data_IF_983892184466
#
_entry.id   IF_983892184466
#
_cell.length_a   1.000
_cell.length_b   1.000
_cell.length_c   1.000
_cell.angle_alpha   90.00
_cell.angle_beta   90.00
_cell.angle_gamma   90.00
#
_symmetry.space_group_name_H-M   'P 1'
#
loop_
_entity.id
_entity.type
_entity.pdbx_description
1 polymer ?
#
# COMPACT_ATOMS: atom_id res chain seq x y z
N UNK A 1 -22.95 16.26 9.41
CA UNK A 1 -21.57 15.22 9.46
C UNK A 1 -21.60 14.52 8.43
N UNK A 2 -20.87 14.08 7.68
CA UNK A 2 -21.22 13.91 6.56
C UNK A 2 -19.88 12.26 6.27
N UNK A 3 -19.66 11.68 7.35
CA UNK A 3 -18.69 10.44 7.84
C UNK A 3 -18.94 9.36 7.44
N UNK A 4 -20.83 9.10 6.40
CA UNK A 4 -21.20 7.47 6.43
C UNK A 4 -21.28 7.02 5.01
N UNK A 5 -20.62 7.43 4.46
CA UNK A 5 -21.08 7.61 2.69
C UNK A 5 -20.60 6.21 2.33
N UNK A 6 -19.53 6.18 2.11
CA UNK A 6 -19.18 4.92 1.55
C UNK A 6 -18.65 3.56 2.75
N UNK A 7 -18.98 2.30 1.71
CA UNK A 7 -18.69 1.24 2.79
C UNK A 7 -17.17 1.17 3.08
N UNK A 8 -16.67 0.82 4.20
CA UNK A 8 -15.48 0.77 4.54
C UNK A 8 -14.46 -0.63 3.57
N UNK A 9 -15.29 -1.26 3.60
CA UNK A 9 -14.46 -2.50 2.48
C UNK A 9 -14.39 -2.48 1.33
N UNK A 10 -14.96 -1.52 0.40
CA UNK A 10 -15.36 -1.03 -0.93
C UNK A 10 -15.24 0.07 -1.46
N UNK A 11 -15.33 1.14 -1.10
CA UNK A 11 -15.51 2.48 -1.31
C UNK A 11 -14.60 2.98 -1.96
N UNK A 12 -12.86 2.25 -2.32
CA UNK A 12 -12.25 2.57 -3.47
C UNK A 12 -12.54 2.39 -4.82
N UNK A 13 -12.29 0.56 -4.48
CA UNK A 13 -13.31 -0.27 -6.36
C UNK A 13 -14.63 1.06 -6.95
N UNK A 14 -15.62 1.69 -6.06
CA UNK A 14 -16.65 2.14 -6.35
C UNK A 14 -16.00 3.76 -6.74
N UNK A 15 -15.27 4.04 -5.82
CA UNK A 15 -14.71 5.63 -6.05
C UNK A 15 -14.18 5.55 -7.60
N UNK A 16 -13.38 4.86 -8.08
CA UNK A 16 -12.67 4.32 -8.98
C UNK A 16 -13.38 4.44 -10.26
N UNK A 17 -14.45 3.13 -10.07
CA UNK A 17 -15.47 3.71 -11.10
C UNK A 17 -16.45 4.39 -11.12
N UNK A 18 -16.42 5.29 -10.64
CA UNK A 18 -17.46 6.61 -10.18
C UNK A 18 -16.75 7.65 -11.00
N UNK A 19 -15.53 7.70 -10.64
CA UNK A 19 -14.91 8.84 -12.09
C UNK A 19 -14.55 8.43 -13.13
N UNK A 20 -14.18 6.77 -13.46
CA UNK A 20 -14.25 6.58 -14.47
C UNK A 20 -15.63 6.81 -15.67
N UNK A 21 -16.90 6.57 -15.06
CA UNK A 21 -18.09 6.64 -15.46
C UNK A 21 -18.47 8.13 -15.92
N UNK A 22 -18.30 8.97 -14.62
CA UNK A 22 -18.25 10.22 -14.67
C UNK A 22 -17.32 10.97 -16.07
N UNK A 23 -15.96 10.81 -15.81
CA UNK A 23 -15.63 10.78 -17.42
C UNK A 23 -16.42 10.81 -18.81
N UNK A 24 -16.58 9.22 -18.34
CA UNK A 24 -16.88 8.76 -20.16
C UNK A 24 -18.15 9.54 -20.33
N UNK A 25 -19.00 9.23 -19.89
CA UNK A 25 -20.08 10.43 -20.01
C UNK A 25 -20.32 11.53 -20.35
N UNK A 26 -19.43 12.58 -19.72
CA UNK A 26 -19.15 14.00 -20.43
C UNK A 26 -18.35 13.56 -21.39
N UNK A 27 -17.31 12.82 -21.33
CA UNK A 27 -16.98 12.54 -23.29
C UNK A 27 -18.20 12.43 -24.28
N UNK A 28 -19.30 11.57 -23.78
CA UNK A 28 -20.14 11.38 -24.74
C UNK A 28 -21.27 12.44 -24.32
N UNK A 29 -21.13 13.46 -23.70
CA UNK A 29 -21.77 15.00 -23.92
C UNK A 29 -22.69 15.27 -23.19
N UNK A 30 -22.98 14.42 -22.12
CA UNK A 30 -23.57 14.21 -21.06
C UNK A 30 -23.43 16.12 -20.21
N UNK A 31 -24.25 16.41 -19.71
CA UNK A 31 -23.90 17.52 -18.90
C UNK A 31 -23.60 16.88 -17.42
N UNK A 32 -22.65 17.75 -16.60
CA UNK A 32 -21.80 17.72 -15.23
C UNK A 32 -23.14 17.20 -14.30
N UNK A 33 -24.57 17.72 -13.82
CA UNK A 33 -25.24 17.67 -13.43
C UNK A 33 -25.92 16.42 -14.02
N UNK A 34 -26.28 15.91 -14.72
CA UNK A 34 -26.87 14.58 -15.55
C UNK A 34 -26.18 14.22 -15.34
N UNK A 35 -24.62 13.60 -15.45
CA UNK A 35 -23.91 12.59 -14.64
C UNK A 35 -23.91 12.75 -13.45
N UNK A 36 -23.51 13.29 -12.54
CA UNK A 36 -23.46 13.05 -11.49
C UNK A 36 -24.80 12.64 -10.84
N UNK A 37 -26.47 13.01 -10.84
CA UNK A 37 -27.48 12.39 -10.39
C UNK A 37 -27.34 11.24 -11.08
N UNK A 38 -27.56 10.67 -12.63
CA UNK A 38 -27.43 9.34 -12.73
C UNK A 38 -26.16 8.47 -12.20
N UNK A 39 -25.00 8.67 -11.44
CA UNK A 39 -24.05 8.11 -10.65
C UNK A 39 -24.57 7.99 -9.36
N UNK A 40 -24.94 9.18 -8.59
CA UNK A 40 -25.37 8.90 -7.43
C UNK A 40 -26.53 8.26 -7.20
N UNK A 41 -27.30 8.01 -8.26
CA UNK A 41 -28.66 6.80 -8.10
C UNK A 41 -27.97 5.55 -7.92
N UNK A 42 -27.19 5.29 -8.74
CA UNK A 42 -26.37 4.16 -8.75
C UNK A 42 -25.28 3.69 -7.45
N UNK A 43 -24.85 4.61 -6.79
CA UNK A 43 -23.99 4.16 -5.53
C UNK A 43 -24.02 5.01 -4.51
N UNK A 44 -25.14 5.38 -4.10
CA UNK A 44 -25.51 6.07 -2.70
C UNK A 44 -26.84 5.23 -2.20
N UNK A 45 -26.82 4.68 -1.27
CA UNK A 45 -28.35 4.53 -0.53
C UNK A 45 -29.28 5.73 -0.07
N UNK A 46 -28.70 6.58 0.23
CA UNK A 46 -29.21 8.00 0.55
C UNK A 46 -28.72 9.20 -0.68
N UNK A 47 -29.06 8.47 -1.47
CA UNK A 47 -29.25 9.32 -2.98
C UNK A 47 -30.06 10.91 -2.93
N UNK A 48 -30.98 10.36 -2.65
CA UNK A 48 -32.06 11.68 -2.36
C UNK A 48 -31.13 12.82 -1.70
N UNK A 49 -30.65 12.65 -0.34
CA UNK A 49 -29.90 13.98 0.02
C UNK A 49 -28.44 14.53 -0.40
N UNK A 50 -27.81 13.35 -0.83
CA UNK A 50 -26.63 13.73 -1.80
C UNK A 50 -27.05 14.29 -3.16
N UNK A 51 -27.66 13.94 -3.49
CA UNK A 51 -28.50 14.32 -5.38
C UNK A 51 -28.88 16.17 -4.72
N UNK A 52 -29.47 16.41 -4.13
CA UNK A 52 -30.00 17.42 -3.77
C UNK A 52 -29.19 18.19 -3.18
N UNK A 53 -27.96 18.07 -2.18
CA UNK A 53 -26.79 18.82 -1.74
C UNK A 53 -26.44 19.08 -3.07
N UNK A 54 -25.37 18.01 -3.79
CA UNK A 54 -24.79 18.17 -4.76
C UNK A 54 -25.94 18.93 -6.07
N UNK A 55 -26.88 18.88 -6.27
CA UNK A 55 -27.25 19.91 -7.18
C UNK A 55 -27.72 21.14 -6.65
N UNK A 56 -27.65 21.40 -5.66
CA UNK A 56 -27.16 23.19 -4.47
C UNK A 56 -26.05 23.80 -5.22
N UNK A 57 -24.75 23.15 -4.47
CA UNK A 57 -23.41 22.67 -4.71
C UNK A 57 -23.04 23.46 -6.26
N UNK A 58 -23.55 22.61 -7.55
CA UNK A 58 -23.77 22.79 -8.69
C UNK A 58 -23.98 24.23 -9.38
N UNK A 59 -25.70 24.42 -8.82
CA UNK A 59 -26.25 25.90 -8.89
C UNK A 59 -25.46 26.93 -8.56
N UNK A 60 -24.77 26.77 -6.90
CA UNK A 60 -24.09 27.76 -6.50
C UNK A 60 -22.87 28.00 -7.24
N UNK A 61 -22.33 26.78 -8.33
CA UNK A 61 -21.16 27.18 -9.06
C UNK A 61 -19.90 26.71 -8.14
N UNK A 62 -20.22 26.03 -7.16
CA UNK A 62 -18.92 24.80 -6.73
C UNK A 62 -18.47 24.40 -7.45
N UNK A 63 -17.01 23.99 -7.34
CA UNK A 63 -15.89 23.47 -8.94
C UNK A 63 -15.99 21.77 -7.86
N UNK A 64 -16.18 20.76 -9.60
CA UNK A 64 -15.93 19.79 -9.38
C UNK A 64 -14.64 18.69 -8.46
N UNK A 65 -13.69 19.65 -8.18
CA UNK A 65 -12.88 19.36 -7.09
C UNK A 65 -13.17 19.22 -5.67
N UNK A 66 -14.37 20.48 -5.51
CA UNK A 66 -14.77 20.67 -3.95
C UNK A 66 -15.62 19.96 -3.83
N UNK A 67 -16.65 19.20 -4.88
CA UNK A 67 -18.01 18.68 -4.56
C UNK A 67 -16.97 17.18 -4.36
N UNK A 68 -16.08 16.77 -5.25
CA UNK A 68 -15.70 15.04 -5.20
C UNK A 68 -14.80 15.26 -3.43
N UNK A 69 -14.32 16.26 -3.29
CA UNK A 69 -13.73 16.09 -1.84
C UNK A 69 -14.43 16.33 -0.60
N UNK A 70 -16.00 16.49 -0.92
CA UNK A 70 -17.29 16.67 0.43
C UNK A 70 -17.67 14.89 0.16
N UNK A 71 -17.03 14.59 -0.85
CA UNK A 71 -17.90 12.92 -0.71
C UNK A 71 -16.68 12.47 -0.52
N UNK A 72 -15.42 12.39 -0.10
CA UNK A 72 -14.57 12.12 0.79
C UNK A 72 -13.62 11.27 -0.46
N UNK A 73 -13.48 12.08 -1.36
CA UNK A 73 -12.57 11.23 -2.81
C UNK A 73 -11.16 11.70 -2.35
N UNK A 74 -10.18 10.90 -2.46
CA UNK A 74 -9.08 11.12 -2.75
C UNK A 74 -7.83 12.54 -3.47
N UNK A 75 -8.30 13.50 -2.46
CA UNK A 75 -6.83 14.22 -2.37
C UNK A 75 -6.32 14.33 -3.83
N UNK A 76 -5.88 13.13 -4.32
CA UNK A 76 -5.23 13.03 -6.11
C UNK A 76 -5.70 13.36 -6.85
N UNK A 77 -7.25 12.67 -6.99
CA UNK A 77 -8.18 12.96 -7.98
C UNK A 77 -8.63 14.14 -7.87
N UNK A 78 -9.26 14.80 -6.97
CA UNK A 78 -9.51 16.22 -6.44
C UNK A 78 -8.53 17.10 -6.97
N UNK A 79 -7.08 17.19 -6.59
CA UNK A 79 -6.21 18.04 -7.56
C UNK A 79 -5.94 17.69 -9.14
N UNK A 80 -5.94 16.55 -9.64
CA UNK A 80 -6.21 16.32 -11.11
C UNK A 80 -7.41 17.11 -11.41
N UNK A 81 -8.67 16.47 -10.98
CA UNK A 81 -10.14 17.82 -11.26
C UNK A 81 -9.84 18.75 -11.71
N UNK A 82 -9.33 19.31 -10.44
CA UNK A 82 -9.21 21.02 -10.09
C UNK A 82 -8.23 21.30 -11.46
N UNK A 83 -7.26 21.23 -11.88
CA UNK A 83 -6.45 21.48 -13.37
C UNK A 83 -7.21 21.27 -14.08
N UNK A 84 -7.46 20.09 -14.47
CA UNK A 84 -8.60 19.70 -16.05
C UNK A 84 -9.81 20.60 -16.16
N UNK A 85 -10.11 21.05 -14.49
CA UNK A 85 -11.41 22.21 -15.05
C UNK A 85 -10.53 23.09 -15.33
N UNK A 86 -9.56 23.94 -14.90
CA UNK A 86 -8.84 25.12 -15.48
C UNK A 86 -8.51 25.14 -16.69
N UNK A 87 -8.16 24.16 -17.17
CA UNK A 87 -7.61 23.86 -18.69
C UNK A 87 -8.30 23.54 -19.89
N UNK A 88 -9.49 23.08 -19.35
CA UNK A 88 -10.77 22.90 -20.39
C UNK A 88 -10.42 20.91 -20.33
N UNK A 89 -9.94 20.20 -19.65
CA UNK A 89 -9.41 18.73 -20.10
C UNK A 89 -9.91 17.86 -19.59
N UNK A 90 -11.41 18.12 -18.70
CA UNK A 90 -11.84 17.58 -17.22
C UNK A 90 -12.59 16.02 -17.74
N UNK A 91 -13.02 16.01 -19.11
CA UNK A 91 -13.18 14.95 -19.92
C UNK A 91 -12.16 13.08 -19.07
N UNK A 92 -11.09 13.84 -20.12
CA UNK A 92 -10.07 12.84 -20.66
C UNK A 92 -9.14 12.77 -19.27
N UNK A 93 -8.73 13.96 -18.15
CA UNK A 93 -8.83 13.32 -16.56
C UNK A 93 -9.01 12.80 -16.22
N UNK A 94 -10.54 13.04 -15.94
CA UNK A 94 -11.44 12.13 -15.50
C UNK A 94 -11.17 10.26 -15.76
N UNK A 95 -11.09 10.38 -17.10
CA UNK A 95 -10.93 8.67 -17.75
C UNK A 95 -9.76 8.03 -16.96
N UNK A 96 -8.76 9.04 -17.00
CA UNK A 96 -7.64 8.34 -16.38
C UNK A 96 -7.39 8.19 -15.32
N UNK A 97 -7.78 9.39 -14.50
CA UNK A 97 -8.19 9.19 -12.94
C UNK A 97 -8.64 7.60 -12.55
N UNK A 98 -10.03 7.94 -13.25
CA UNK A 98 -10.87 6.34 -12.94
C UNK A 98 -9.90 5.32 -13.17
N UNK A 99 -9.11 5.05 -14.00
CA UNK A 99 -8.49 3.98 -14.41
C UNK A 99 -7.22 3.54 -13.72
N UNK A 100 -6.16 4.50 -13.85
CA UNK A 100 -5.27 4.44 -12.29
C UNK A 100 -5.85 4.46 -11.31
N UNK A 101 -7.05 4.48 -10.62
CA UNK A 101 -7.75 4.45 -8.88
C UNK A 101 -8.04 3.14 -9.21
N UNK A 102 -8.77 2.79 -10.52
CA UNK A 102 -9.07 1.17 -10.74
C UNK A 102 -8.02 0.28 -10.61
N UNK A 103 -6.68 0.32 -11.48
CA UNK A 103 -5.79 -0.54 -11.18
C UNK A 103 -5.01 -0.60 -9.77
N UNK A 104 -4.89 0.56 -8.89
CA UNK A 104 -4.53 0.93 -7.64
C UNK A 104 -5.07 -0.11 -6.29
N UNK A 105 -6.50 -0.08 -6.90
CA UNK A 105 -7.33 -1.11 -6.01
C UNK A 105 -7.37 -2.34 -6.35
N UNK A 106 -6.92 -2.60 -7.60
CA UNK A 106 -6.62 -4.20 -7.86
C UNK A 106 -5.34 -4.78 -7.69
N UNK A 107 -4.58 -4.04 -7.36
CA UNK A 107 -3.05 -4.07 -7.06
C UNK A 107 -3.65 -4.17 -5.62
N UNK A 108 -3.96 -3.64 -4.42
CA UNK A 108 -4.50 -3.74 -2.94
C UNK A 108 -5.26 -5.27 -2.58
N UNK A 109 -6.22 -5.47 -3.65
CA UNK A 109 -6.46 -6.82 -4.06
C UNK A 109 -5.97 -8.19 -3.90
N UNK A 110 -5.08 -7.94 -4.77
CA UNK A 110 -4.13 -8.80 -5.29
C UNK A 110 -2.77 -8.68 -4.11
N UNK A 111 -2.49 -8.17 -3.54
CA UNK A 111 -1.58 -7.94 -2.08
C UNK A 111 -2.24 -8.56 -0.73
N UNK A 112 -3.37 -8.01 -0.63
CA UNK A 112 -4.39 -8.78 0.30
C UNK A 112 -4.58 -10.11 0.15
N UNK A 113 -4.66 -10.82 -0.97
CA UNK A 113 -4.54 -12.13 -1.68
C UNK A 113 -3.79 -12.78 -0.90
N UNK A 114 -2.40 -12.25 -1.38
CA UNK A 114 -0.97 -13.00 -1.67
C UNK A 114 -0.98 -12.78 -0.13
N UNK A 115 -0.89 -11.89 0.62
CA UNK A 115 -0.70 -11.99 2.42
C UNK A 115 -1.50 -12.95 3.29
N UNK A 116 -2.99 -13.36 2.80
CA UNK A 116 -3.87 -13.73 3.80
C UNK A 116 -3.71 -15.79 3.85
N UNK A 117 -2.96 -16.13 3.18
CA UNK A 117 -2.50 -17.67 3.47
C UNK A 117 -1.51 -17.44 4.55
N UNK A 118 -0.10 -16.91 4.35
CA UNK A 118 0.84 -16.72 5.62
C UNK A 118 -0.01 -16.49 6.72
N UNK A 119 -0.96 -15.35 6.85
CA UNK A 119 -1.95 -15.27 8.37
C UNK A 119 -2.57 -16.25 8.68
N UNK A 120 -2.94 -16.84 7.86
CA UNK A 120 -3.94 -18.39 7.98
C UNK A 120 -3.20 -18.83 8.54
N UNK A 121 -1.45 -19.53 8.05
CA UNK A 121 -1.08 -20.49 8.73
C UNK A 121 -0.42 -20.20 10.14
N UNK A 122 -0.06 -19.20 10.10
CA UNK A 122 0.56 -18.20 11.60
C UNK A 122 -0.50 -18.10 12.53
N UNK A 123 -1.57 -17.93 12.56
CA UNK A 123 -3.07 -18.53 13.33
C UNK A 123 -3.44 -19.67 13.94
N UNK A 124 -3.18 -20.77 13.02
CA UNK A 124 -3.39 -21.96 12.82
C UNK A 124 -1.88 -22.48 13.72
N UNK A 125 -1.39 -22.17 13.63
CA UNK A 125 0.02 -22.61 14.45
C UNK A 125 -0.41 -22.05 15.88
N UNK A 126 -0.41 -20.56 15.61
CA UNK A 126 -0.81 -19.67 17.39
C UNK A 126 -1.79 -20.59 17.94
N UNK A 127 -3.21 -20.68 17.63
CA UNK A 127 -4.07 -22.02 17.76
C UNK A 127 -3.26 -23.14 18.57
N UNK A 128 -2.89 -23.84 17.74
CA UNK A 128 -2.32 -25.33 18.02
C UNK A 128 -1.41 -25.03 19.34
N UNK A 129 -0.51 -24.14 19.22
CA UNK A 129 0.21 -23.77 20.62
C UNK A 129 -0.57 -23.52 21.70
N UNK A 130 -1.05 -22.75 21.49
CA UNK A 130 -2.44 -22.36 22.73
C UNK A 130 -3.47 -23.80 23.31
N UNK A 131 -3.84 -25.06 22.02
CA UNK A 131 -4.48 -25.99 22.25
C UNK A 131 -3.73 -26.86 23.64
N UNK A 132 -2.43 -26.98 22.91
CA UNK A 132 -1.19 -28.51 23.36
C UNK A 132 -1.27 -27.43 25.02
N UNK A 133 -0.94 -26.22 25.01
CA UNK A 133 -0.16 -25.55 26.89
C UNK A 133 -1.29 -25.63 27.49
N UNK A 134 -2.77 -25.26 27.12
CA UNK A 134 -4.35 -25.29 27.57
C UNK A 134 -4.75 -26.60 28.20
N UNK A 135 -4.76 -27.26 27.23
CA UNK A 135 -5.35 -28.80 27.29
C UNK A 135 -4.31 -29.78 27.75
N UNK A 136 -3.25 -29.99 26.64
CA UNK A 136 -2.87 -31.23 26.76
C UNK A 136 -1.46 -30.97 27.73
N UNK A 137 -1.08 -30.10 28.20
CA UNK A 137 -0.01 -29.77 28.93
C UNK A 137 -0.29 -30.41 30.14
N UNK A 138 -1.40 -29.91 30.76
CA UNK A 138 -1.37 -29.82 32.16
C UNK A 138 -2.26 -31.24 32.67
N UNK A 139 -2.38 -32.21 31.64
CA UNK A 139 -3.03 -33.75 31.89
C UNK A 139 -1.36 -34.22 31.61
N UNK A 140 -0.42 -34.13 31.04
CA UNK A 140 0.99 -34.53 31.44
C UNK A 140 1.98 -34.46 32.76
N UNK A 141 1.16 -33.32 33.26
CA UNK A 141 2.16 -32.82 34.49
C UNK A 141 0.78 -33.41 35.49
N UNK A 142 -0.22 -33.65 35.24
CA UNK A 142 -0.74 -34.81 36.21
C UNK A 142 -0.22 -36.25 35.98
N UNK A 143 0.11 -36.82 35.01
CA UNK A 143 0.59 -38.36 35.12
C UNK A 143 2.03 -38.19 35.49
N UNK A 144 2.74 -37.11 35.33
CA UNK A 144 3.74 -37.19 35.98
C UNK A 144 3.91 -37.00 37.40
N UNK A 145 3.20 -36.40 37.95
CA UNK A 145 3.22 -36.57 39.29
C UNK A 145 2.80 -37.80 39.68
N UNK A 146 1.38 -38.99 38.96
CA UNK A 146 1.57 -39.47 39.49
C UNK A 146 2.22 -40.68 39.77
N UNK A 147 3.52 -40.59 39.01
CA UNK A 147 4.37 -41.55 38.24
C UNK A 147 5.50 -41.36 39.38
N UNK A 148 5.63 -40.27 39.69
CA UNK A 148 6.76 -39.83 40.10
C UNK A 148 8.30 -39.35 39.53
N UNK A 149 7.44 -38.92 38.43
CA UNK A 149 8.82 -39.02 37.32
C UNK A 149 8.74 -37.35 36.85
N UNK A 150 10.42 -36.99 36.85
CA UNK A 150 10.40 -35.29 37.06
C UNK A 150 11.40 -35.51 35.40
N UNK A 151 10.85 -34.72 34.64
CA UNK A 151 11.10 -35.11 33.30
C UNK A 151 12.78 -33.80 33.46
N UNK A 152 14.18 -34.70 33.05
CA UNK A 152 15.22 -33.63 33.00
C UNK A 152 16.27 -33.74 31.43
N UNK A 153 16.47 -33.09 31.41
CA UNK A 153 17.31 -32.52 30.37
C UNK A 153 17.00 -31.73 29.38
N UNK A 154 16.94 -32.52 28.12
CA UNK A 154 16.66 -32.03 27.09
C UNK A 154 14.29 -31.99 26.88
N UNK A 155 14.36 -32.99 27.46
CA UNK A 155 12.79 -32.73 27.45
C UNK A 155 12.11 -31.97 28.44
N UNK A 156 13.05 -31.42 29.50
CA UNK A 156 12.48 -29.97 29.94
C UNK A 156 13.07 -29.06 29.40
N UNK A 157 13.86 -28.53 28.56
CA UNK A 157 13.97 -27.28 27.57
C UNK A 157 13.06 -27.51 26.72
N UNK A 158 12.60 -28.64 25.52
CA UNK A 158 11.67 -28.68 24.97
C UNK A 158 10.08 -28.22 25.31
N UNK A 159 10.09 -28.83 26.10
CA UNK A 159 8.67 -28.68 26.87
C UNK A 159 8.09 -27.04 27.81
N UNK A 160 9.37 -26.39 28.02
CA UNK A 160 9.35 -24.92 28.40
C UNK A 160 9.44 -24.17 27.19
N UNK A 161 10.08 -24.60 25.90
CA UNK A 161 9.94 -23.55 25.06
C UNK A 161 8.96 -23.76 24.40
N UNK A 162 7.99 -25.15 23.88
CA UNK A 162 6.50 -25.45 23.86
C UNK A 162 5.80 -24.30 24.76
N UNK A 163 5.68 -24.38 26.08
CA UNK A 163 4.87 -23.66 27.56
C UNK A 163 5.01 -22.33 26.82
N UNK A 164 6.08 -21.52 26.57
CA UNK A 164 6.68 -20.20 26.25
C UNK A 164 5.99 -19.76 25.13
N UNK A 165 6.15 -20.67 24.21
CA UNK A 165 5.83 -20.26 23.09
C UNK A 165 4.60 -19.48 22.39
N UNK A 166 3.69 -19.41 22.70
CA UNK A 166 2.75 -18.64 23.24
C UNK A 166 2.66 -17.44 22.95
N UNK A 167 3.23 -17.13 24.64
CA UNK A 167 4.10 -15.80 24.62
C UNK A 167 4.96 -14.57 24.59
N UNK A 168 5.98 -15.63 23.94
CA UNK A 168 7.11 -15.35 22.74
C UNK A 168 6.64 -14.88 21.34
N UNK A 169 5.29 -15.38 21.06
CA UNK A 169 4.81 -15.21 19.54
C UNK A 169 4.14 -13.89 20.08
N UNK A 170 3.37 -13.39 21.00
CA UNK A 170 2.58 -12.57 21.25
C UNK A 170 3.39 -11.37 21.52
N UNK A 171 5.18 -11.63 22.55
CA UNK A 171 5.75 -10.87 22.71
C UNK A 171 6.78 -9.73 21.54
N UNK A 172 6.92 -10.91 20.81
CA UNK A 172 7.46 -10.25 19.18
C UNK A 172 6.32 -9.67 18.39
N UNK A 173 5.33 -10.20 18.66
CA UNK A 173 4.16 -9.48 18.21
C UNK A 173 3.93 -7.86 18.00
N UNK A 174 4.12 -7.77 19.65
CA UNK A 174 4.14 -6.48 20.56
C UNK A 174 5.08 -6.13 20.36
N UNK A 175 6.23 -6.47 20.48
CA UNK A 175 7.57 -5.94 20.12
C UNK A 175 7.46 -4.95 18.58
N UNK A 176 6.89 -5.74 17.58
CA UNK A 176 6.73 -5.25 16.23
C UNK A 176 5.94 -4.31 15.95
N UNK A 177 4.55 -4.69 17.11
CA UNK A 177 3.80 -3.60 16.98
C UNK A 177 4.26 -1.92 17.36
N UNK A 178 5.03 -1.91 18.98
CA UNK A 178 5.51 -0.64 19.44
C UNK A 178 6.58 -0.46 18.21
N UNK A 179 7.63 -0.72 17.56
CA UNK A 179 8.53 -0.48 16.99
C UNK A 179 8.18 -0.09 15.22
N UNK A 180 6.84 -0.53 15.13
CA UNK A 180 6.38 0.24 14.22
C UNK A 180 5.56 1.36 14.37
N UNK A 181 4.97 1.24 15.05
CA UNK A 181 4.09 2.52 16.03
C UNK A 181 5.63 3.42 16.17
N UNK A 182 6.12 3.47 16.96
CA UNK A 182 7.54 4.24 16.73
C UNK A 182 8.14 4.89 15.73
N UNK A 183 8.50 3.68 14.54
CA UNK A 183 9.14 4.56 13.70
C UNK A 183 8.08 4.71 12.90
N UNK A 184 6.72 4.59 12.77
CA UNK A 184 5.76 5.86 12.32
C UNK A 184 5.63 6.67 12.72
N UNK A 185 5.30 7.14 14.41
CA UNK A 185 5.70 8.39 14.56
C UNK A 185 6.83 9.48 14.62
N UNK A 186 8.09 8.64 14.74
CA UNK A 186 9.35 8.90 14.03
C UNK A 186 9.49 9.60 12.61
N UNK A 187 9.29 8.27 11.74
CA UNK A 187 8.34 9.14 10.01
C UNK A 187 7.59 10.33 9.89
N UNK A 188 6.46 10.84 10.37
CA UNK A 188 5.70 11.10 10.62
C UNK A 188 6.03 13.10 11.01
N UNK A 189 7.08 12.78 12.01
CA UNK A 189 7.39 14.04 12.42
C UNK A 189 8.73 14.52 11.74
N UNK A 190 9.35 13.61 10.62
CA UNK A 190 10.47 14.21 9.61
C UNK A 190 9.66 14.93 8.60
N UNK A 191 10.60 15.67 7.99
CA UNK A 191 11.11 16.52 6.80
C UNK A 191 10.60 15.76 5.63
N UNK A 192 10.05 15.77 4.65
CA UNK A 192 10.22 14.88 3.59
C UNK A 192 11.46 14.69 2.80
N UNK A 193 12.28 15.90 2.92
CA UNK A 193 13.75 15.73 2.37
C UNK A 193 14.33 14.67 3.43
N UNK A 194 14.27 14.85 4.63
CA UNK A 194 15.13 13.85 5.56
C UNK A 194 14.26 12.74 5.25
N UNK A 195 13.42 12.39 5.40
CA UNK A 195 12.73 10.86 4.96
C UNK A 195 13.58 10.56 3.57
N UNK A 196 13.49 10.93 2.78
CA UNK A 196 14.39 10.40 1.49
C UNK A 196 15.08 10.24 1.58
N UNK A 197 16.89 11.21 2.03
CA UNK A 197 17.74 11.00 3.11
C UNK A 197 18.06 9.61 3.41
N UNK A 198 17.09 9.58 4.66
CA UNK A 198 17.18 8.16 5.72
C UNK A 198 16.87 7.01 4.61
N UNK A 199 15.75 6.70 3.67
CA UNK A 199 15.19 5.94 3.04
C UNK A 199 15.98 5.09 2.39
N UNK A 200 16.82 6.07 1.46
CA UNK A 200 17.78 5.92 1.13
C UNK A 200 18.92 4.98 1.11
N UNK A 201 19.52 5.63 2.37
CA UNK A 201 20.82 4.81 2.76
C UNK A 201 20.26 3.60 3.56
N UNK A 202 19.11 2.61 3.74
CA UNK A 202 19.27 1.66 3.98
C UNK A 202 19.12 0.44 3.03
N UNK A 203 19.85 -0.22 2.45
CA UNK A 203 20.22 -1.19 1.84
C UNK A 203 19.10 -1.46 1.30
N UNK A 204 17.59 -2.81 2.05
CA UNK A 204 16.97 -3.14 1.72
C UNK A 204 15.79 -2.30 1.32
N UNK A 205 15.38 -1.26 2.47
CA UNK A 205 14.11 -0.90 1.74
C UNK A 205 14.14 0.54 0.74
N UNK A 206 15.56 0.97 0.53
CA UNK A 206 16.25 1.83 -0.44
C UNK A 206 15.67 1.34 -1.58
N UNK A 207 16.13 -0.32 -2.50
CA UNK A 207 15.57 -0.30 -3.21
C UNK A 207 14.29 -0.30 -3.79
N UNK A 208 12.98 -0.77 -2.29
CA UNK A 208 11.68 -0.55 -2.97
C UNK A 208 11.33 1.05 -2.63
N UNK A 209 11.73 1.60 -1.73
CA UNK A 209 11.94 3.50 -1.76
C UNK A 209 11.96 4.06 -3.32
N UNK A 210 13.15 3.96 -3.88
CA UNK A 210 13.65 4.25 -5.09
C UNK A 210 13.02 4.24 -6.48
N UNK A 211 12.68 2.69 -6.18
CA UNK A 211 11.49 1.99 -7.11
C UNK A 211 10.41 2.84 -7.38
N UNK A 212 9.51 2.73 -6.01
CA UNK A 212 8.53 2.87 -6.06
C UNK A 212 8.04 4.61 -5.69
N UNK A 213 9.34 5.82 -5.99
CA UNK A 213 9.08 7.15 -5.95
C UNK A 213 9.33 7.19 -7.37
N UNK A 214 10.23 6.41 -7.71
CA UNK A 214 10.28 6.92 -9.55
C UNK A 214 9.25 6.38 -10.06
N UNK A 215 8.63 5.35 -9.68
CA UNK A 215 7.46 4.70 -10.49
C UNK A 215 6.39 5.75 -10.25
N UNK A 216 5.76 5.89 -8.70
CA UNK A 216 5.02 7.20 -8.96
C UNK A 216 5.50 8.70 -9.13
N UNK A 217 6.23 9.18 -9.67
CA UNK A 217 6.84 10.46 -10.65
C UNK A 217 6.34 10.28 -11.82
N UNK A 218 7.02 9.31 -12.52
CA UNK A 218 6.73 8.83 -13.96
C UNK A 218 5.23 8.92 -14.28
N UNK A 219 4.65 8.16 -13.89
CA UNK A 219 3.28 7.99 -13.50
C UNK A 219 2.40 9.11 -14.08
N UNK A 220 2.67 9.91 -12.54
CA UNK A 220 2.05 10.87 -12.26
C UNK A 220 2.36 12.05 -13.67
N UNK A 221 3.51 12.02 -13.85
CA UNK A 221 4.22 13.08 -14.74
C UNK A 221 3.56 12.73 -16.73
N UNK A 222 3.79 11.28 -16.63
CA UNK A 222 2.98 10.60 -17.86
C UNK A 222 1.52 11.15 -17.92
N UNK A 223 0.67 10.99 -16.83
CA UNK A 223 -0.75 11.17 -17.23
C UNK A 223 -0.96 12.61 -17.04
N UNK A 224 -0.12 13.71 -16.82
CA UNK A 224 -0.31 15.15 -16.89
C UNK A 224 0.05 15.62 -17.94
N UNK A 225 1.47 14.85 -18.74
CA UNK A 225 1.46 15.44 -20.08
C UNK A 225 0.70 14.67 -20.73
N UNK A 226 -0.03 13.18 -20.79
CA UNK A 226 -1.00 13.04 -21.76
C UNK A 226 -2.57 13.74 -21.58
N UNK A 227 -2.52 14.25 -20.58
CA UNK A 227 -3.46 15.33 -20.65
C UNK A 227 -3.50 16.33 -20.93
N UNK A 228 -2.10 16.27 -21.68
CA UNK A 228 -1.38 17.60 -22.51
C UNK A 228 -1.15 19.31 -21.76
N UNK A 229 -0.67 18.56 -20.64
CA UNK A 229 -0.04 20.01 -19.66
C UNK A 229 1.32 19.82 -19.87
N UNK A 230 2.02 21.27 -20.45
CA UNK A 230 3.41 20.91 -20.45
C UNK A 230 4.36 20.75 -18.73
N UNK A 231 5.60 20.54 -19.16
CA UNK A 231 6.82 20.35 -18.45
C UNK A 231 6.30 21.09 -16.89
N UNK A 232 6.31 21.94 -17.10
CA UNK A 232 6.26 23.44 -16.29
C UNK A 232 5.29 23.12 -15.53
N UNK A 233 3.69 22.96 -15.81
CA UNK A 233 2.45 23.03 -15.19
C UNK A 233 2.92 21.91 -14.26
N UNK A 234 3.15 20.58 -14.80
CA UNK A 234 3.18 19.23 -14.43
C UNK A 234 3.72 19.29 -12.71
N UNK A 235 5.12 20.41 -13.10
CA UNK A 235 5.85 20.58 -11.76
C UNK A 235 5.14 20.56 -10.58
N UNK A 236 4.47 22.19 -11.19
CA UNK A 236 3.44 23.76 -10.36
C UNK A 236 2.80 22.35 -9.70
N UNK A 237 1.96 21.80 -10.71
CA UNK A 237 0.94 20.95 -10.36
C UNK A 237 1.26 19.80 -9.39
N UNK A 238 2.49 18.92 -9.22
CA UNK A 238 3.39 18.36 -8.12
C UNK A 238 3.70 19.20 -7.06
N UNK A 239 4.32 20.23 -6.90
CA UNK A 239 4.50 20.77 -5.72
C UNK A 239 3.50 21.14 -5.01
N UNK A 240 2.16 22.11 -5.89
CA UNK A 240 1.24 22.63 -4.80
C UNK A 240 0.02 21.22 -3.99
N UNK A 241 0.01 20.29 -4.62
CA UNK A 241 0.00 19.17 -3.84
C UNK A 241 0.01 18.50 -2.54
N UNK A 242 -0.88 18.32 -1.40
CA UNK A 242 -0.62 17.98 -0.23
C UNK A 242 -0.65 16.76 0.03
N UNK A 243 -0.90 15.90 -0.63
CA UNK A 243 -0.98 14.32 -0.98
C UNK A 243 -0.20 13.55 -0.57
N UNK A 244 1.14 13.66 -1.37
CA UNK A 244 2.31 12.40 -1.48
C UNK A 244 3.40 14.31 -1.38
N UNK A 245 3.89 14.71 0.29
CA UNK A 245 4.36 15.45 0.49
C UNK A 245 6.08 14.85 0.12
N UNK A 246 6.47 13.64 0.05
CA UNK A 246 7.94 13.33 -1.37
C UNK A 246 7.87 13.54 -2.36
N UNK A 247 6.54 13.10 -3.18
CA UNK A 247 6.90 14.06 -4.34
C UNK A 247 6.76 15.29 -4.60
N UNK A 248 6.14 16.01 -3.51
CA UNK A 248 6.04 17.80 -3.59
C UNK A 248 7.04 18.30 -3.25
N UNK A 249 8.21 17.36 -2.51
CA UNK A 249 9.96 17.82 -2.18
C UNK A 249 10.38 17.54 -3.20
N UNK A 250 10.45 16.27 -4.84
CA UNK A 250 10.78 15.85 -5.70
C UNK A 250 11.10 17.39 -6.61
N UNK A 251 9.29 17.62 -6.31
CA UNK A 251 8.68 18.39 -7.87
C UNK A 251 9.34 19.80 -7.58
N UNK A 252 9.36 20.21 -6.07
CA UNK A 252 10.19 21.22 -5.45
C UNK A 252 11.58 21.37 -6.12
N UNK A 253 12.60 20.25 -5.41
CA UNK A 253 13.82 20.66 -5.87
C UNK A 253 13.98 20.16 -7.36
N UNK A 254 13.21 19.69 -8.27
CA UNK A 254 13.33 19.45 -9.89
C UNK A 254 13.13 20.79 -10.28
N UNK A 255 12.23 21.61 -9.93
CA UNK A 255 11.94 22.89 -10.34
C UNK A 255 13.17 23.84 -10.13
N UNK A 256 13.39 24.27 -8.93
CA UNK A 256 14.90 24.95 -8.56
C UNK A 256 15.98 24.87 -9.95
N UNK A 257 16.15 23.37 -10.29
CA UNK A 257 16.69 22.92 -11.64
C UNK A 257 16.37 23.45 -12.85
N UNK A 258 15.09 23.30 -13.19
CA UNK A 258 14.70 23.62 -14.40
C UNK A 258 14.07 25.50 -14.89
N UNK A 259 13.81 26.02 -13.61
CA UNK A 259 13.90 27.39 -13.72
C UNK A 259 15.59 28.22 -14.15
N UNK A 260 16.39 27.72 -13.70
CA UNK A 260 17.86 28.36 -14.17
C UNK A 260 18.44 27.16 -15.59
N UNK A 261 17.25 26.91 -16.16
CA UNK A 261 17.51 26.38 -17.50
C UNK A 261 17.90 24.91 -17.73
N UNK A 262 18.10 24.61 -16.82
CA UNK A 262 18.66 22.66 -16.89
C UNK A 262 17.15 22.24 -17.54
N UNK A 263 17.80 21.03 -18.44
CA UNK A 263 16.55 19.96 -18.58
C UNK A 263 15.83 19.55 -17.53
N UNK A 264 14.63 18.36 -17.97
CA UNK A 264 13.83 17.68 -16.88
C UNK A 264 15.19 16.61 -16.37
N UNK A 265 15.99 16.21 -17.44
CA UNK A 265 16.45 14.89 -17.23
C UNK A 265 17.92 15.67 -16.29
N UNK A 266 18.54 16.23 -16.78
CA UNK A 266 19.31 17.49 -15.26
C UNK A 266 18.81 17.16 -14.19
N UNK A 267 17.85 17.81 -14.11
CA UNK A 267 16.95 18.05 -12.77
C UNK A 267 16.54 16.96 -11.71
N UNK A 268 16.68 15.66 -12.41
CA UNK A 268 16.41 14.45 -11.93
C UNK A 268 17.56 13.41 -12.01
N UNK A 269 18.57 13.52 -12.32
CA UNK A 269 20.06 13.79 -11.85
C UNK A 269 20.25 14.04 -10.61
N UNK A 270 19.96 14.98 -9.96
CA UNK A 270 20.29 15.98 -9.26
C UNK A 270 19.63 15.78 -8.01
N UNK A 271 18.46 15.05 -8.43
CA UNK A 271 17.53 14.72 -7.12
C UNK A 271 17.88 13.03 -6.34
N UNK A 272 17.98 13.05 -5.39
CA UNK A 272 18.15 11.49 -3.95
C UNK A 272 16.67 10.80 -4.42
N UNK A 273 16.72 9.92 -4.49
CA UNK A 273 15.47 8.74 -4.13
C UNK A 273 14.94 8.10 -5.72
N UNK A 274 14.96 8.26 -6.92
CA UNK A 274 15.12 8.00 -8.21
C UNK A 274 16.06 6.48 -8.44
N UNK A 275 15.75 6.14 -8.80
CA UNK A 275 16.71 4.87 -9.44
C UNK A 275 17.35 5.39 -10.62
N UNK A 276 18.48 5.37 -11.12
CA UNK A 276 19.41 5.64 -11.67
C UNK A 276 19.25 6.00 -13.12
N UNK A 277 18.48 5.22 -13.37
CA UNK A 277 17.69 4.96 -15.31
C UNK A 277 17.12 6.07 -15.14
N UNK A 278 15.94 6.51 -14.51
CA UNK A 278 15.11 7.85 -14.92
C UNK A 278 15.58 8.65 -15.43
N UNK A 279 16.83 9.29 -15.36
CA UNK A 279 17.06 10.38 -16.17
C UNK A 279 17.66 10.05 -17.76
N UNK A 280 17.93 9.05 -17.77
CA UNK A 280 18.12 8.47 -19.20
C UNK A 280 16.81 8.37 -19.93
N UNK A 281 15.39 7.94 -19.46
CA UNK A 281 14.92 8.08 -19.63
C UNK A 281 13.84 9.42 -20.02
N UNK A 282 14.35 10.33 -19.56
CA UNK A 282 13.74 11.53 -19.19
C UNK A 282 14.48 12.17 -20.57
N UNK A 283 15.73 12.12 -20.83
CA UNK A 283 16.53 12.62 -21.81
C UNK A 283 16.17 11.80 -23.04
N UNK A 284 15.42 10.76 -23.59
CA UNK A 284 15.62 10.16 -24.50
C UNK A 284 14.24 10.51 -25.05
N UNK A 285 13.04 10.80 -23.73
CA UNK A 285 11.50 11.40 -24.20
C UNK A 285 11.58 12.92 -24.46
N UNK A 286 12.39 13.20 -23.91
CA UNK A 286 12.60 14.81 -24.23
C UNK A 286 13.30 15.17 -25.74
N UNK A 287 13.81 14.00 -26.33
CA UNK A 287 14.73 14.63 -27.33
C UNK A 287 13.63 13.64 -28.74
N UNK A 288 13.34 13.00 -28.54
CA UNK A 288 12.53 12.24 -29.43
C UNK A 288 11.04 12.74 -29.52
N UNK A 289 10.43 14.12 -28.52
CA UNK A 289 8.95 14.46 -28.08
C UNK A 289 7.55 13.11 -27.34
N UNK A 290 8.63 12.12 -27.28
CA UNK A 290 7.62 11.27 -26.53
C UNK A 290 7.74 10.86 -25.35
N UNK A 291 8.09 11.67 -24.53
CA UNK A 291 8.52 11.96 -22.74
C UNK A 291 6.96 11.30 -21.82
N UNK A 292 5.76 11.54 -22.38
CA UNK A 292 4.23 11.04 -22.08
C UNK A 292 4.49 9.33 -22.28
N UNK A 293 5.16 9.19 -22.91
CA UNK A 293 4.38 7.61 -23.49
C UNK A 293 5.99 7.17 -22.91
N UNK A 294 7.22 7.70 -23.20
CA UNK A 294 8.12 6.63 -22.08
C UNK A 294 8.22 6.92 -20.57
N UNK A 295 7.41 7.72 -20.06
CA UNK A 295 7.53 7.74 -18.87
C UNK A 295 6.20 6.65 -18.34
N UNK A 296 5.23 6.20 -19.56
CA UNK A 296 4.32 5.69 -18.68
C UNK A 296 4.77 4.05 -18.70
N UNK A 297 5.10 3.92 -20.09
CA UNK A 297 6.29 2.63 -20.16
C UNK A 297 7.10 2.22 -18.73
N UNK A 298 8.24 3.08 -18.69
CA UNK A 298 8.99 2.89 -17.58
C UNK A 298 8.22 3.02 -16.53
N UNK A 299 7.11 3.56 -16.04
CA UNK A 299 6.28 3.57 -14.42
C UNK A 299 5.83 1.76 -14.58
N UNK A 300 5.17 1.45 -15.62
CA UNK A 300 4.86 0.04 -15.55
C UNK A 300 6.21 -1.15 -15.50
N UNK A 301 7.13 -0.76 -16.57
CA UNK A 301 8.35 -2.00 -16.26
C UNK A 301 8.93 -1.60 -14.59
N UNK A 302 8.78 -0.29 -13.91
CA UNK A 302 8.66 -0.49 -12.50
C UNK A 302 7.76 -1.56 -11.81
N UNK A 303 6.73 -1.37 -11.95
CA UNK A 303 5.61 -1.88 -11.79
C UNK A 303 6.03 -3.39 -12.01
N UNK A 304 6.07 -4.06 -12.53
CA UNK A 304 6.88 -5.17 -13.25
C UNK A 304 7.94 -5.59 -12.07
N UNK A 305 8.87 -5.20 -11.92
CA UNK A 305 9.81 -5.51 -10.62
C UNK A 305 9.69 -5.17 -9.36
N UNK A 306 8.67 -3.85 -8.56
CA UNK A 306 8.25 -4.11 -7.35
C UNK A 306 7.03 -5.68 -7.58
N UNK A 307 6.60 -5.76 -8.36
CA UNK A 307 5.65 -7.06 -8.35
C UNK A 307 6.57 -8.65 -7.85
N UNK A 308 7.67 -8.34 -8.73
CA UNK A 308 8.80 -9.99 -9.14
C UNK A 308 9.25 -9.46 -7.55
N UNK A 309 9.58 -8.46 -7.35
CA UNK A 309 10.24 -8.52 -5.64
C UNK A 309 9.76 -9.08 -4.83
N UNK A 310 8.10 -8.31 -4.87
CA UNK A 310 7.22 -8.83 -3.64
C UNK A 310 7.23 -10.46 -3.79
N UNK A 311 6.67 -10.85 -5.28
CA UNK A 311 6.50 -12.41 -5.11
C UNK A 311 7.73 -12.80 -4.62
N UNK A 312 8.98 -12.56 -4.80
CA UNK A 312 10.32 -13.05 -4.57
C UNK A 312 10.81 -13.19 -3.10
N UNK A 313 9.82 -12.50 -2.50
CA UNK A 313 10.14 -12.26 -1.32
C UNK A 313 9.06 -12.60 -0.27
N UNK A 314 7.87 -13.28 -0.71
CA UNK A 314 6.70 -14.02 -0.45
C UNK A 314 7.06 -15.36 -0.93
N UNK A 315 7.85 -15.84 -1.87
CA UNK A 315 8.31 -17.40 -1.87
C UNK A 315 9.42 -17.68 -1.40
N UNK A 316 9.75 -17.00 -0.99
CA UNK A 316 10.96 -17.46 0.50
C UNK A 316 10.28 -17.75 1.68
N UNK A 317 9.59 -17.07 2.20
CA UNK A 317 8.91 -16.66 3.05
C UNK A 317 7.62 -17.59 3.57
N UNK A 318 7.17 -18.52 2.37
CA UNK A 318 6.47 -19.65 2.79
C UNK A 318 7.00 -20.68 3.10
N UNK A 319 7.66 -21.43 2.31
CA UNK A 319 8.87 -22.49 2.58
C UNK A 319 9.42 -22.28 4.28
N UNK A 320 9.87 -21.23 4.34
CA UNK A 320 10.30 -20.77 6.05
C UNK A 320 9.33 -21.08 6.86
N UNK A 321 7.90 -20.53 6.94
CA UNK A 321 6.81 -21.04 7.66
C UNK A 321 6.28 -22.21 7.91
N UNK A 322 6.36 -22.39 6.21
CA UNK A 322 5.92 -24.82 6.84
C UNK A 322 7.19 -25.00 7.49
N UNK A 323 8.51 -25.03 6.91
CA UNK A 323 9.91 -25.89 7.44
C UNK A 323 9.26 -25.30 9.08
N UNK A 324 9.28 -23.95 9.43
CA UNK A 324 8.81 -23.93 11.28
C UNK A 324 7.97 -24.15 11.68
N UNK A 325 6.56 -24.33 11.44
CA UNK A 325 5.29 -25.33 11.34
C UNK A 325 5.82 -26.85 11.44
N UNK A 326 6.16 -27.32 10.66
CA UNK A 326 6.95 -28.60 10.63
C UNK A 326 7.99 -29.02 11.72
N UNK A 327 8.82 -28.02 12.14
CA UNK A 327 9.54 -28.44 13.22
C UNK A 327 8.68 -28.72 14.73
N UNK A 328 7.78 -27.16 14.88
CA UNK A 328 7.08 -26.91 16.17
C UNK A 328 6.09 -28.46 16.13
N UNK A 329 5.39 -28.71 15.09
CA UNK A 329 4.95 -30.01 15.17
C UNK A 329 6.02 -31.66 15.59
N UNK A 330 6.92 -31.52 14.86
CA UNK A 330 7.81 -32.50 15.57
C UNK A 330 8.08 -31.97 16.92
N UNK A 331 8.79 -30.93 17.66
CA UNK A 331 9.30 -30.93 18.76
C UNK A 331 7.82 -31.32 19.87
N UNK A 332 6.50 -31.08 18.92
CA UNK A 332 5.07 -31.39 19.96
C UNK A 332 4.83 -32.86 19.89
N UNK A 333 5.26 -33.27 19.08
CA UNK A 333 5.38 -35.12 19.17
C UNK A 333 6.56 -35.08 20.22
N UNK A 334 7.68 -35.27 20.04
CA UNK A 334 8.69 -35.67 20.80
C UNK A 334 8.35 -35.10 22.11
N UNK A 335 7.88 -33.80 22.80
CA UNK A 335 7.56 -32.97 24.32
C UNK A 335 6.77 -34.79 24.45
N UNK A 336 5.60 -34.97 23.90
CA UNK A 336 5.05 -36.15 24.44
C UNK A 336 5.43 -37.47 24.82
N UNK A 337 6.43 -38.06 23.47
CA UNK A 337 6.94 -39.27 23.24
C UNK A 337 8.03 -39.50 23.96
N UNK A 338 8.75 -38.61 24.14
CA UNK A 338 10.05 -38.84 24.77
C UNK A 338 9.97 -39.16 26.51
N UNK A 339 9.15 -38.52 27.00
CA UNK A 339 8.75 -38.50 28.46
C UNK A 339 7.74 -40.11 28.53
N UNK A 340 7.00 -40.56 27.46
CA UNK A 340 6.75 -41.99 27.66
C UNK A 340 7.89 -42.85 27.70
N UNK A 341 8.64 -42.50 26.54
CA UNK A 341 9.59 -43.83 26.58
C UNK A 341 10.37 -44.13 27.58
N UNK A 342 11.01 -42.43 28.34
CA UNK A 342 11.54 -42.47 29.42
C UNK A 342 10.76 -43.09 30.74
N UNK A 343 9.45 -43.44 31.04
CA UNK A 343 8.58 -43.85 31.76
C UNK A 343 8.56 -45.32 31.75
N UNK A 344 8.54 -45.54 30.48
CA UNK A 344 8.61 -46.76 29.95
C UNK A 344 10.11 -47.79 30.50
N UNK A 345 11.18 -46.86 30.33
CA UNK A 345 12.43 -47.20 30.67
C UNK A 345 12.78 -47.47 32.19
N UNK A 346 12.06 -46.84 33.04
CA UNK A 346 11.94 -46.68 34.59
C UNK A 346 11.33 -47.83 35.27
N UNK A 347 10.46 -48.68 34.57
CA UNK A 347 9.57 -49.21 35.04
C UNK A 347 10.43 -51.25 34.87
#
# INVERSE_FOLDING_TARGET
>A
MIAGYWRKRKAGKYQGEFILRLGEMLNQGFTMSQALEFLLMNFDRNHHKSIQKIRSELNDGTSLNEILHMLNFPSMICLQVYFAEKHGRLPETLIYAGEHWKKTEEAKEKLAKLLQYPIFLLFLLFMLLLLLNQFLMPRFEELYAALSFAPSGSTLLLIAFLQQGPSFILLAAAGLAVASLSFFFHYQRQTPRSKINWMVKIPVPSTYFTLFLTRLFAKEVSYLLQSGFAVNEVLLILQEQTMHPILRQVALEMNLHLVTGQSLAESAEQVSGFVPELPRILRHGETNGRLAQELLLFSQFCDVIIEKKIKRGLAVLQPAIFLFVGLVVVAIYLSVMLPMFQMMGSI
#
